data_IF_490814626133
#
_entry.id   IF_490814626133
#
_cell.length_a   1.000
_cell.length_b   1.000
_cell.length_c   1.000
_cell.angle_alpha   90.00
_cell.angle_beta   90.00
_cell.angle_gamma   90.00
#
_symmetry.space_group_name_H-M   'P 1'
#
loop_
_entity.id
_entity.type
_entity.pdbx_description
1 polymer ?
#
# COMPACT_ATOMS: atom_id res chain seq x y z
N UNK A 1 -10.81 3.87 0.27
CA UNK A 1 -10.54 4.54 0.72
C UNK A 1 -9.11 5.33 0.32
N UNK A 2 -8.75 4.96 -1.37
CA UNK A 2 -7.96 5.85 -1.85
C UNK A 2 -8.31 6.84 -2.34
N UNK A 3 -9.79 7.17 -3.05
CA UNK A 3 -9.96 8.28 -3.57
C UNK A 3 -10.11 9.11 -2.80
N UNK A 4 -9.38 9.25 -1.57
CA UNK A 4 -8.98 10.61 -0.97
C UNK A 4 -7.53 11.04 -0.83
N UNK A 5 -7.05 10.21 -1.35
CA UNK A 5 -5.20 10.52 -1.86
C UNK A 5 -5.12 11.53 -3.10
N UNK A 6 -4.82 12.61 -3.28
CA UNK A 6 -4.25 12.89 -4.71
C UNK A 6 -3.52 11.83 -5.40
N UNK A 7 -3.37 12.16 -6.65
CA UNK A 7 -2.19 11.66 -7.32
C UNK A 7 -1.26 11.69 -7.12
N UNK A 8 -0.07 9.97 -6.82
CA UNK A 8 1.16 10.63 -5.98
C UNK A 8 1.19 10.63 -4.91
N UNK A 9 -0.15 10.45 -4.23
CA UNK A 9 0.04 10.98 -2.69
C UNK A 9 0.11 9.33 -2.39
N UNK A 10 0.96 9.87 -0.96
CA UNK A 10 1.92 8.33 -0.29
C UNK A 10 0.93 8.01 0.80
N UNK A 11 0.77 6.52 0.57
CA UNK A 11 0.09 5.96 2.24
C UNK A 11 1.13 5.12 2.72
N UNK A 12 0.94 4.89 3.96
CA UNK A 12 1.77 3.92 4.78
C UNK A 12 1.02 3.04 5.73
N UNK A 13 1.00 2.19 5.57
CA UNK A 13 0.52 1.07 6.53
C UNK A 13 1.30 0.32 7.47
N UNK A 14 1.13 0.15 8.79
CA UNK A 14 2.13 -0.68 9.47
C UNK A 14 0.93 -1.44 10.53
N UNK A 15 1.73 -2.05 11.45
CA UNK A 15 1.11 -2.95 11.86
C UNK A 15 0.37 -4.26 11.40
N UNK A 16 0.53 -4.81 10.12
CA UNK A 16 -0.02 -5.74 9.48
C UNK A 16 0.86 -7.10 9.64
N UNK A 17 0.29 -7.95 10.17
CA UNK A 17 0.53 -9.37 10.12
C UNK A 17 1.12 -10.09 8.91
N UNK A 18 2.15 -10.48 9.24
CA UNK A 18 2.97 -10.81 7.55
C UNK A 18 2.34 -11.96 6.67
N UNK A 19 1.57 -12.85 7.68
CA UNK A 19 0.33 -13.98 6.58
C UNK A 19 -0.61 -12.61 6.20
N UNK A 20 -1.01 -11.63 6.16
CA UNK A 20 -1.84 -10.89 5.99
C UNK A 20 -1.34 -9.91 4.88
N UNK A 21 0.01 -9.65 4.74
CA UNK A 21 0.21 -8.49 4.11
C UNK A 21 0.43 -8.34 2.84
N UNK A 22 0.27 -9.76 2.02
CA UNK A 22 0.31 -9.77 0.35
C UNK A 22 -1.06 -9.52 0.31
N UNK A 23 -2.22 -10.12 1.14
CA UNK A 23 -3.78 -10.21 0.24
C UNK A 23 -3.94 -8.33 0.36
N UNK A 24 -3.86 -7.79 1.79
CA UNK A 24 -3.52 -6.66 2.07
C UNK A 24 -3.05 -5.61 0.72
N UNK A 25 -1.84 -5.81 0.84
CA UNK A 25 -1.13 -5.40 -0.58
C UNK A 25 -1.81 -5.21 -2.12
N UNK A 26 -2.51 -6.49 -2.01
CA UNK A 26 -3.19 -6.63 -3.49
C UNK A 26 -4.20 -5.87 -3.38
N UNK A 27 -5.17 -5.66 -1.90
CA UNK A 27 -6.99 -4.73 -2.32
C UNK A 27 -6.50 -3.25 -2.62
N UNK A 28 -4.82 -3.36 -1.60
CA UNK A 28 -4.50 -1.83 -2.82
C UNK A 28 -4.58 -1.29 -3.76
N UNK A 29 -3.67 -2.80 -4.47
CA UNK A 29 -3.46 -2.39 -5.80
C UNK A 29 -4.13 -2.77 -6.93
N UNK A 30 -5.21 -3.13 -6.54
CA UNK A 30 -6.74 -3.09 -7.49
C UNK A 30 -7.65 -1.81 -7.29
N UNK A 31 -7.39 -1.12 -5.99
CA UNK A 31 -7.94 0.07 -5.96
C UNK A 31 -6.81 1.29 -6.68
N UNK A 32 -6.04 0.88 -7.31
CA UNK A 32 -5.21 1.91 -7.78
C UNK A 32 -4.07 2.49 -7.34
N UNK A 33 -3.55 1.79 -5.91
CA UNK A 33 -2.32 1.92 -5.59
C UNK A 33 -0.95 1.11 -6.43
N UNK A 34 0.11 1.37 -6.23
CA UNK A 34 1.33 0.90 -6.15
C UNK A 34 2.61 1.30 -5.44
N UNK A 35 2.66 -0.32 -5.18
CA UNK A 35 3.82 -0.97 -3.93
C UNK A 35 4.99 0.39 -4.06
N UNK A 36 5.41 0.76 -3.23
CA UNK A 36 6.77 1.26 -3.55
C UNK A 36 7.69 0.58 -2.71
N UNK A 37 7.28 0.38 -1.37
CA UNK A 37 8.54 -0.85 -0.69
C UNK A 37 7.36 -1.74 0.50
N UNK A 38 8.01 -2.93 1.03
CA UNK A 38 7.55 -3.69 1.94
C UNK A 38 8.68 -3.99 2.92
N UNK A 39 8.79 -3.52 3.78
CA UNK A 39 9.47 -4.21 5.40
C UNK A 39 8.98 -4.89 6.32
N UNK A 40 9.51 -5.84 6.69
CA UNK A 40 9.03 -6.92 7.82
C UNK A 40 10.23 -6.71 9.25
N UNK A 41 9.34 -6.57 10.40
CA UNK A 41 10.36 -6.70 11.69
C UNK A 41 9.17 -7.66 12.35
N UNK A 42 10.03 -9.18 12.21
CA UNK A 42 9.23 -9.87 13.21
C UNK A 42 7.88 -10.67 12.54
N UNK A 43 7.28 -10.57 13.13
CA UNK A 43 5.70 -11.32 12.77
C UNK A 43 5.11 -9.74 12.11
N UNK A 44 5.77 -8.79 12.11
CA UNK A 44 4.87 -7.20 11.44
C UNK A 44 5.47 -6.86 10.27
N UNK A 45 4.57 -6.13 9.58
CA UNK A 45 5.10 -5.41 8.08
C UNK A 45 4.47 -4.42 7.87
N UNK A 46 5.14 -3.37 7.24
CA UNK A 46 4.73 -2.16 6.83
C UNK A 46 4.50 -2.21 5.18
N UNK A 47 3.72 -1.52 4.71
CA UNK A 47 3.47 -1.02 3.30
C UNK A 47 3.55 0.31 3.13
N UNK A 48 4.52 0.77 2.16
CA UNK A 48 4.48 2.17 1.77
C UNK A 48 3.84 2.10 0.34
N UNK A 49 2.88 2.77 -0.40
CA UNK A 49 2.20 2.58 -1.30
C UNK A 49 2.01 4.15 -1.87
N UNK A 50 2.43 4.15 -2.98
CA UNK A 50 1.59 5.48 -3.79
C UNK A 50 0.13 5.62 -4.64
N UNK A 51 -0.43 6.26 -4.60
CA UNK A 51 -1.81 6.25 -5.44
C UNK A 51 -0.94 6.36 -7.41
N UNK A 52 -1.59 5.65 -8.00
CA UNK A 52 -0.87 5.79 -9.22
C UNK A 52 -1.57 6.93 -9.91
N UNK A 53 -0.90 7.40 -11.14
CA UNK A 53 -0.96 8.85 -11.47
C UNK A 53 -2.05 8.22 -12.80
N UNK A 54 -3.18 8.78 -12.94
CA UNK A 54 -3.61 8.77 -14.15
C UNK A 54 -2.92 9.60 -15.69
N UNK A 55 -2.66 8.70 -16.69
CA UNK A 55 -1.79 9.31 -17.94
C UNK A 55 -2.95 10.17 -18.06
N UNK A 56 -1.67 11.32 -18.50
CA UNK A 56 -2.63 12.26 -19.36
C UNK A 56 -3.16 13.00 -20.32
#
# INVERSE_FOLDING_TARGET
MVGRLCEGGILVLSGILKEEAEDTRKSFEEEGMVQMAMRGLGEWTSLLMERRREPA
#
